data_IF_671336312564
#
_entry.id   IF_671336312564
#
_cell.length_a   1.000
_cell.length_b   1.000
_cell.length_c   1.000
_cell.angle_alpha   90.00
_cell.angle_beta   90.00
_cell.angle_gamma   90.00
#
_symmetry.space_group_name_H-M   'P 1'
#
loop_
_entity.id
_entity.type
_entity.pdbx_description
1 polymer ?
#
# COMPACT_ATOMS: atom_id res chain seq x y z
N UNK A 1 1.07 9.74 2.05
CA UNK A 1 2.14 10.31 3.09
C UNK A 1 2.28 11.22 3.62
N UNK A 2 2.78 11.35 4.93
CA UNK A 2 2.87 12.45 5.76
C UNK A 2 4.29 13.36 5.53
N UNK A 3 4.04 14.41 5.84
CA UNK A 3 5.13 15.75 5.93
C UNK A 3 6.05 15.52 7.02
N UNK A 4 7.08 15.12 7.38
CA UNK A 4 7.75 15.03 8.72
C UNK A 4 8.43 15.82 8.99
N UNK A 5 9.03 16.84 9.75
CA UNK A 5 10.08 17.36 10.56
C UNK A 5 11.43 17.15 11.48
N UNK A 6 12.38 17.54 10.88
CA UNK A 6 13.28 17.62 11.69
C UNK A 6 13.11 17.66 13.40
N UNK A 7 12.82 16.26 14.44
CA UNK A 7 12.78 16.65 15.65
C UNK A 7 14.00 18.11 16.40
N UNK A 8 15.43 18.12 15.73
CA UNK A 8 16.17 18.88 15.76
C UNK A 8 16.17 20.47 15.47
N UNK A 9 15.56 20.80 14.68
CA UNK A 9 16.01 21.83 13.55
C UNK A 9 14.35 22.49 12.86
N UNK A 10 13.54 21.42 13.45
CA UNK A 10 12.20 21.97 12.29
C UNK A 10 12.29 21.78 10.65
N UNK A 11 13.21 21.79 9.88
CA UNK A 11 13.66 21.40 8.87
C UNK A 11 12.69 20.51 7.45
N UNK A 12 11.92 20.70 7.06
CA UNK A 12 11.05 19.72 6.14
C UNK A 12 11.64 18.72 5.59
N UNK A 13 11.60 17.28 6.25
CA UNK A 13 11.88 16.19 5.60
C UNK A 13 10.97 15.20 5.44
N UNK A 14 11.52 14.25 4.51
CA UNK A 14 10.74 13.04 3.74
C UNK A 14 10.86 11.66 4.44
N UNK A 15 9.83 10.79 3.78
CA UNK A 15 9.64 9.69 4.53
C UNK A 15 11.25 9.16 4.92
N UNK A 16 11.62 8.78 3.33
CA UNK A 16 13.14 8.35 3.28
C UNK A 16 14.34 9.01 3.51
N UNK A 17 14.16 10.37 4.27
CA UNK A 17 15.16 10.69 4.22
C UNK A 17 16.41 10.13 5.59
N UNK A 18 17.73 9.76 5.79
CA UNK A 18 18.24 9.05 6.59
C UNK A 18 19.67 10.26 7.31
N UNK A 19 19.26 11.30 6.56
CA UNK A 19 19.95 12.55 7.25
C UNK A 19 19.36 13.84 6.98
N UNK A 20 19.33 14.80 8.26
CA UNK A 20 18.78 15.89 7.97
C UNK A 20 19.79 16.93 7.41
N UNK A 21 19.63 17.29 6.28
CA UNK A 21 20.58 18.18 5.13
C UNK A 21 20.56 19.62 6.15
N UNK A 22 19.83 19.85 6.98
CA UNK A 22 20.06 21.28 7.74
C UNK A 22 21.02 21.32 9.21
N UNK A 23 20.92 20.31 9.66
CA UNK A 23 21.51 20.00 10.80
C UNK A 23 22.50 19.04 11.28
N UNK A 24 22.46 17.94 9.96
CA UNK A 24 23.77 17.05 9.94
C UNK A 24 23.16 16.00 10.29
N UNK A 25 22.28 16.26 11.13
CA UNK A 25 22.04 14.83 12.49
C UNK A 25 21.40 13.82 11.23
N UNK A 26 21.59 12.22 11.73
CA UNK A 26 20.75 11.21 11.03
C UNK A 26 19.39 10.91 12.25
N UNK A 27 19.01 10.73 10.60
CA UNK A 27 17.09 10.23 10.61
C UNK A 27 16.78 8.90 10.84
N UNK A 28 15.94 8.19 11.60
CA UNK A 28 15.38 7.41 11.51
C UNK A 28 13.83 6.96 11.45
N UNK A 29 13.04 6.36 11.26
CA UNK A 29 12.23 6.21 11.01
C UNK A 29 11.65 5.09 12.20
N UNK A 30 10.93 5.79 13.42
CA UNK A 30 10.70 4.98 14.55
C UNK A 30 8.87 4.43 14.18
N UNK A 31 8.86 3.17 14.26
CA UNK A 31 7.02 2.27 13.65
C UNK A 31 6.68 2.62 15.20
N UNK A 32 7.23 2.37 16.23
CA UNK A 32 6.05 3.02 17.72
C UNK A 32 5.38 4.50 17.23
N UNK A 33 6.06 5.39 17.24
CA UNK A 33 5.75 6.50 16.84
C UNK A 33 5.09 7.26 15.84
N UNK A 34 5.24 6.64 14.26
CA UNK A 34 4.82 6.55 13.15
C UNK A 34 5.45 7.59 12.66
N UNK A 35 6.61 7.77 13.13
CA UNK A 35 7.73 9.44 12.95
C UNK A 35 9.19 9.38 12.39
N UNK A 36 9.66 10.30 11.89
CA UNK A 36 11.02 10.44 11.55
C UNK A 36 11.69 10.79 13.12
N UNK A 37 12.57 10.66 13.43
CA UNK A 37 13.40 10.93 14.71
C UNK A 37 15.14 11.06 14.65
N UNK A 38 15.65 11.73 15.25
CA UNK A 38 16.90 11.70 15.12
C UNK A 38 17.63 10.90 15.70
N UNK A 39 18.55 10.63 14.94
CA UNK A 39 19.53 9.08 15.54
C UNK A 39 20.39 9.44 15.64
N UNK A 40 21.02 9.37 17.03
CA UNK A 40 22.65 9.63 17.54
C UNK A 40 22.66 7.79 18.37
N UNK A 41 23.82 7.63 18.72
CA UNK A 41 24.41 6.86 19.00
C UNK A 41 24.43 6.55 20.61
N UNK A 42 24.05 7.51 21.40
CA UNK A 42 23.34 7.53 22.75
C UNK A 42 21.81 6.94 23.19
N UNK A 43 20.85 7.27 21.68
CA UNK A 43 19.19 6.97 22.01
C UNK A 43 19.19 5.60 22.59
N UNK A 44 20.19 4.67 21.98
CA UNK A 44 19.40 2.98 22.20
C UNK A 44 19.03 2.37 20.87
N UNK A 45 18.37 3.36 19.91
CA UNK A 45 17.91 3.07 18.66
C UNK A 45 18.93 2.72 17.92
N UNK A 46 18.81 1.76 17.03
CA UNK A 46 19.84 1.51 16.16
C UNK A 46 18.87 1.19 14.55
N UNK A 47 19.70 1.59 13.77
CA UNK A 47 19.54 1.10 12.04
C UNK A 47 19.31 0.15 12.18
N UNK A 48 18.58 -0.48 10.78
CA UNK A 48 18.13 -1.77 10.70
C UNK A 48 19.27 -2.33 9.37
N UNK A 49 19.61 -3.46 9.68
CA UNK A 49 20.69 -3.94 9.31
C UNK A 49 21.01 -4.41 7.80
N UNK A 50 19.88 -4.70 7.00
CA UNK A 50 19.58 -4.08 5.73
C UNK A 50 19.60 -2.64 5.43
N UNK A 51 20.26 -1.20 5.94
CA UNK A 51 20.21 -0.24 6.26
C UNK A 51 21.51 0.32 4.29
N UNK A 52 22.25 -0.48 4.33
CA UNK A 52 23.21 -0.40 2.76
C UNK A 52 21.99 -1.27 1.86
N UNK A 53 21.96 -2.65 2.14
CA UNK A 53 21.33 -3.11 0.58
C UNK A 53 20.06 -2.83 0.16
N UNK A 54 18.80 -2.48 1.42
CA UNK A 54 17.62 -2.00 0.85
C UNK A 54 17.18 -0.63 1.15
N UNK A 55 18.40 0.26 1.57
CA UNK A 55 18.50 1.48 1.44
C UNK A 55 17.01 1.81 2.51
N UNK A 56 17.47 1.01 3.94
CA UNK A 56 16.69 0.87 4.68
C UNK A 56 16.94 2.60 5.82
N UNK A 57 15.87 3.06 6.08
CA UNK A 57 16.20 4.14 6.96
C UNK A 57 15.21 3.67 8.65
N UNK A 58 14.39 2.58 8.31
CA UNK A 58 13.32 2.16 9.49
C UNK A 58 14.80 1.80 10.99
N UNK A 59 14.34 2.07 12.21
CA UNK A 59 15.06 1.86 13.12
C UNK A 59 14.39 0.47 13.60
N UNK A 60 15.44 -0.30 14.66
CA UNK A 60 15.23 -1.51 15.07
C UNK A 60 15.13 -0.89 17.00
N UNK A 61 14.15 -1.63 17.44
CA UNK A 61 13.41 -1.46 18.70
C UNK A 61 14.70 -1.32 19.62
N UNK A 62 15.32 -0.31 20.24
CA UNK A 62 16.46 -0.22 20.90
C UNK A 62 16.54 -1.40 21.77
N UNK A 63 15.43 -2.63 22.50
CA UNK A 63 15.29 -3.65 23.36
C UNK A 63 16.05 -4.95 22.50
N UNK A 64 15.55 -4.51 21.35
CA UNK A 64 17.07 -5.64 20.11
C UNK A 64 18.70 -5.49 20.45
N UNK A 65 19.09 -6.04 21.02
CA UNK A 65 20.54 -6.65 21.32
C UNK A 65 21.04 -6.94 19.75
N UNK A 66 20.78 -7.74 19.10
CA UNK A 66 20.94 -8.57 17.61
C UNK A 66 21.81 -7.23 16.61
N UNK A 67 22.87 -7.55 16.66
CA UNK A 67 24.17 -6.26 15.09
C UNK A 67 23.05 -6.90 14.42
N UNK A 68 22.74 -7.67 13.88
CA UNK A 68 21.76 -8.13 12.70
C UNK A 68 20.67 -7.95 12.84
N UNK A 69 20.28 -7.18 13.77
CA UNK A 69 18.58 -7.19 13.45
C UNK A 69 17.80 -6.12 12.59
N UNK A 70 16.73 -6.39 11.87
CA UNK A 70 16.00 -6.03 10.80
C UNK A 70 14.97 -5.23 11.63
N UNK A 71 14.21 -4.57 11.23
CA UNK A 71 13.26 -3.70 11.31
C UNK A 71 12.19 -4.04 10.72
N UNK A 72 10.61 -3.85 11.71
CA UNK A 72 9.83 -4.37 11.37
C UNK A 72 9.62 -4.34 9.43
N UNK A 73 9.77 -3.99 9.06
CA UNK A 73 9.51 -4.07 7.33
C UNK A 73 10.19 -5.22 6.39
N UNK A 74 11.58 -4.67 7.27
CA UNK A 74 12.81 -5.57 6.71
C UNK A 74 12.74 -7.01 6.91
N UNK A 75 11.87 -7.62 8.09
CA UNK A 75 11.34 -8.82 8.63
C UNK A 75 10.05 -9.53 7.87
N UNK A 76 9.94 -8.70 7.09
CA UNK A 76 8.88 -9.41 6.48
C UNK A 76 8.71 -9.97 5.06
N UNK A 77 10.29 -9.18 4.45
CA UNK A 77 11.13 -10.01 3.57
C UNK A 77 11.44 -11.25 3.81
N UNK A 78 10.93 -12.46 3.17
CA UNK A 78 11.44 -13.74 3.50
C UNK A 78 12.58 -13.71 2.43
N UNK A 79 12.55 -13.67 1.06
CA UNK A 79 13.53 -14.40 -0.10
C UNK A 79 13.68 -12.47 -0.65
N UNK A 80 14.99 -12.35 -1.09
CA UNK A 80 15.72 -11.34 -2.01
C UNK A 80 16.88 -11.94 -2.54
N UNK A 81 17.05 -10.91 -3.92
CA UNK A 81 18.31 -11.35 -4.79
C UNK A 81 19.42 -11.77 -4.05
N UNK A 82 20.38 -12.27 -4.25
CA UNK A 82 21.68 -13.03 -3.90
C UNK A 82 22.43 -11.62 -3.71
N UNK A 83 23.32 -11.30 -3.20
CA UNK A 83 24.40 -10.05 -3.12
C UNK A 83 25.42 -9.97 -4.37
N UNK A 84 25.76 -11.03 -5.30
CA UNK A 84 26.26 -11.18 -6.20
C UNK A 84 25.24 -10.44 -7.57
N UNK A 85 24.19 -9.85 -7.63
CA UNK A 85 23.57 -9.85 -8.43
C UNK A 85 23.15 -8.36 -7.97
N UNK A 86 24.03 -7.71 -8.31
CA UNK A 86 23.88 -5.86 -8.32
C UNK A 86 22.85 -4.88 -9.34
N UNK A 87 22.68 -5.94 -10.31
CA UNK A 87 21.26 -5.25 -10.77
C UNK A 87 19.81 -5.24 -9.99
N UNK A 88 19.66 -6.73 -9.65
CA UNK A 88 18.72 -6.98 -8.88
C UNK A 88 18.33 -6.18 -7.55
N UNK A 89 19.81 -5.93 -6.56
CA UNK A 89 19.92 -5.69 -5.81
C UNK A 89 19.73 -3.89 -5.82
N UNK A 90 19.59 -3.20 -6.72
CA UNK A 90 18.79 -1.89 -7.43
C UNK A 90 17.69 -1.84 -6.95
N UNK A 91 17.06 -2.91 -8.29
CA UNK A 91 15.72 -3.21 -8.29
C UNK A 91 15.45 -3.37 -6.97
N UNK A 92 15.79 -4.72 -6.24
CA UNK A 92 15.29 -4.69 -4.70
C UNK A 92 15.39 -3.61 -3.93
N UNK A 93 16.34 -2.41 -4.13
CA UNK A 93 15.78 -1.59 -3.01
C UNK A 93 15.16 -0.17 -3.25
N UNK A 94 14.85 -0.52 -4.70
CA UNK A 94 13.43 0.24 -5.16
C UNK A 94 11.76 -0.29 -4.42
N UNK A 95 11.74 -1.39 -4.37
CA UNK A 95 11.10 -2.90 -3.95
C UNK A 95 10.51 -2.50 -3.00
N UNK A 96 11.78 -2.77 -1.91
CA UNK A 96 11.87 -2.73 -0.36
C UNK A 96 11.49 -0.85 0.08
N UNK A 97 11.68 0.03 -1.05
CA UNK A 97 11.19 1.36 -0.74
C UNK A 97 9.80 1.78 -0.50
N UNK A 98 9.21 1.18 -1.76
CA UNK A 98 7.42 1.27 -2.01
C UNK A 98 6.89 0.42 -0.74
N UNK A 99 7.70 -1.12 -0.32
CA UNK A 99 7.02 -1.41 0.06
C UNK A 99 6.69 -0.95 1.88
N UNK A 100 8.13 -0.91 2.18
CA UNK A 100 7.83 0.55 3.45
C UNK A 100 6.65 1.43 3.77
N UNK A 101 6.23 2.12 2.10
CA UNK A 101 5.08 2.95 2.02
C UNK A 101 3.83 2.18 2.48
N UNK A 102 3.39 0.65 1.91
CA UNK A 102 2.86 -0.29 1.90
C UNK A 102 2.62 -0.38 3.64
N UNK A 103 3.62 -0.77 4.15
CA UNK A 103 3.79 -1.64 5.80
C UNK A 103 3.27 0.26 6.45
N UNK A 104 3.78 1.00 6.13
CA UNK A 104 3.41 2.40 7.11
C UNK A 104 1.76 2.49 6.74
N UNK A 105 1.43 2.51 5.90
CA UNK A 105 0.28 2.78 5.44
C UNK A 105 -0.90 1.76 6.50
N UNK A 106 -0.27 0.26 6.42
CA UNK A 106 -1.35 -0.74 7.41
C UNK A 106 -0.99 -0.13 8.78
N UNK A 107 0.07 0.01 9.04
CA UNK A 107 0.43 0.40 10.71
C UNK A 107 -0.28 2.03 10.71
N UNK A 108 -0.22 2.64 10.30
CA UNK A 108 -1.05 3.93 10.16
C UNK A 108 -2.94 3.68 10.27
N UNK A 109 -2.89 2.63 9.16
CA UNK A 109 -4.55 1.84 9.30
C UNK A 109 -4.77 1.67 10.85
N UNK A 110 -3.68 0.87 11.06
CA UNK A 110 -3.92 0.20 12.85
C UNK A 110 -4.42 -1.08 12.05
N UNK A 111 -3.75 -1.45 11.08
CA UNK A 111 -3.86 -2.87 10.57
C UNK A 111 -2.59 -3.80 11.31
N UNK A 112 -3.12 -4.92 11.67
CA UNK A 112 -2.30 -5.98 11.91
C UNK A 112 -0.99 -6.62 11.10
N UNK A 113 0.03 -6.02 11.39
CA UNK A 113 1.38 -6.49 10.78
C UNK A 113 2.37 -7.63 11.51
N UNK A 114 1.55 -9.04 11.13
CA UNK A 114 2.20 -10.05 11.44
C UNK A 114 3.22 -10.79 10.60
N UNK A 115 4.22 -10.80 11.02
CA UNK A 115 5.67 -11.62 10.33
C UNK A 115 4.93 -13.21 9.60
N UNK A 116 5.46 -13.44 8.52
CA UNK A 116 5.55 -14.39 8.25
C UNK A 116 5.81 -15.75 9.14
N UNK A 117 7.60 -15.32 9.80
CA UNK A 117 8.33 -15.72 10.96
C UNK A 117 7.53 -15.99 12.01
N UNK A 118 6.66 -14.93 12.73
CA UNK A 118 6.22 -14.91 13.92
C UNK A 118 4.77 -16.27 13.98
N UNK A 119 4.18 -16.24 12.38
CA UNK A 119 3.28 -17.16 12.53
C UNK A 119 2.80 -17.87 11.39
N UNK A 120 2.34 -19.20 11.20
CA UNK A 120 1.94 -19.70 10.07
C UNK A 120 0.74 -18.79 8.92
N UNK A 121 0.97 -18.33 8.07
CA UNK A 121 -0.32 -17.28 7.41
C UNK A 121 0.17 -15.78 7.65
N UNK A 122 1.41 -15.42 8.51
CA UNK A 122 1.51 -14.22 8.49
C UNK A 122 2.32 -13.87 6.95
N UNK A 123 2.20 -12.32 7.49
CA UNK A 123 2.72 -11.43 6.40
C UNK A 123 3.99 -11.65 6.02
N UNK A 124 4.06 -11.84 4.39
CA UNK A 124 5.78 -12.42 4.10
C UNK A 124 6.22 -11.62 2.57
N UNK A 125 7.29 -11.42 2.42
CA UNK A 125 7.53 -10.71 0.70
C UNK A 125 8.78 -11.93 -0.23
N UNK A 126 8.12 -12.34 -0.96
CA UNK A 126 9.70 -12.86 -1.76
C UNK A 126 9.80 -11.40 -2.90
N UNK A 127 10.83 -11.21 -2.81
CA UNK A 127 11.19 -10.33 -3.85
C UNK A 127 11.93 -10.79 -4.75
N UNK A 128 11.35 -10.94 -5.66
CA UNK A 128 12.32 -12.21 -6.78
C UNK A 128 12.82 -11.53 -7.92
N UNK A 129 14.12 -11.76 -8.96
CA UNK A 129 14.92 -11.18 -9.85
C UNK A 129 14.19 -12.66 -11.15
N UNK A 130 13.77 -12.14 -12.47
CA UNK A 130 13.20 -13.28 -13.42
C UNK A 130 14.31 -13.72 -13.99
N UNK A 131 15.61 -13.18 -13.74
CA UNK A 131 16.88 -13.29 -14.38
C UNK A 131 16.93 -14.90 -14.55
N UNK A 132 16.28 -15.52 -15.87
CA UNK A 132 16.63 -16.64 -16.07
C UNK A 132 15.52 -17.87 -15.85
N UNK A 133 14.74 -17.63 -14.89
CA UNK A 133 13.41 -18.22 -14.36
C UNK A 133 12.16 -16.97 -14.28
N UNK A 134 11.33 -17.92 -15.03
CA UNK A 134 9.99 -17.01 -14.93
C UNK A 134 9.37 -16.64 -13.04
N UNK A 135 9.45 -15.70 -12.92
CA UNK A 135 9.23 -15.48 -11.37
C UNK A 135 7.09 -14.96 -11.73
N UNK A 136 6.26 -15.48 -10.74
CA UNK A 136 5.09 -15.09 -11.24
C UNK A 136 4.82 -14.68 -9.70
N UNK A 137 4.05 -13.13 -9.86
CA UNK A 137 3.85 -11.88 -9.30
C UNK A 137 2.17 -12.75 -8.55
N UNK A 138 2.37 -13.01 -7.11
CA UNK A 138 0.73 -13.34 -7.01
C UNK A 138 0.84 -13.26 -5.25
N UNK A 139 -0.34 -13.72 -4.20
CA UNK A 139 0.03 -14.15 -2.75
C UNK A 139 -0.28 -15.50 -3.27
N UNK A 140 -0.31 -16.05 -1.91
CA UNK A 140 0.09 -17.68 -1.54
C UNK A 140 0.57 -17.89 -0.26
N UNK A 141 -1.23 -18.04 1.11
CA UNK A 141 -0.50 -18.98 2.49
C UNK A 141 0.16 -17.66 3.02
N UNK A 142 -0.05 -16.39 2.73
CA UNK A 142 0.41 -14.94 3.74
C UNK A 142 1.70 -14.49 2.66
N UNK A 143 2.30 -15.29 1.91
CA UNK A 143 3.44 -14.55 1.52
C UNK A 143 2.61 -14.29 -0.20
N UNK A 144 3.45 -12.33 -0.54
CA UNK A 144 3.32 -12.07 -1.63
C UNK A 144 4.39 -11.91 -2.21
N UNK A 145 4.78 -12.66 -3.37
CA UNK A 145 5.67 -12.84 -4.65
C UNK A 145 5.67 -11.72 -5.42
N UNK A 146 6.51 -11.17 -5.91
CA UNK A 146 6.31 -9.75 -6.51
C UNK A 146 7.66 -10.34 -8.04
N UNK A 147 7.37 -9.70 -8.96
CA UNK A 147 8.89 -10.07 -9.69
C UNK A 147 9.50 -8.24 -9.73
N UNK A 148 10.82 -8.79 -9.59
CA UNK A 148 11.72 -6.90 -9.52
C UNK A 148 11.60 -6.61 -10.83
N UNK A 149 11.34 -7.05 -11.94
CA UNK A 149 11.37 -6.58 -13.13
C UNK A 149 10.48 -5.70 -13.60
N UNK A 150 9.29 -5.88 -12.62
CA UNK A 150 8.48 -4.74 -12.52
C UNK A 150 9.08 -3.23 -12.21
N UNK A 151 10.23 -3.03 -11.27
CA UNK A 151 10.59 -1.92 -11.03
C UNK A 151 11.49 -1.14 -11.86
N UNK A 152 11.98 -2.16 -13.25
CA UNK A 152 12.27 -1.57 -14.38
C UNK A 152 11.05 -0.80 -15.27
N UNK A 153 11.31 0.55 -15.67
CA UNK A 153 10.32 1.89 -15.94
C UNK A 153 9.50 1.29 -17.13
N UNK A 154 10.64 0.80 -18.62
CA UNK A 154 10.41 0.52 -19.67
C UNK A 154 9.53 -1.05 -19.56
N UNK A 155 10.49 -2.02 -19.03
CA UNK A 155 9.42 -3.53 -18.80
C UNK A 155 8.12 -2.84 -18.03
N UNK A 156 7.75 -2.45 -17.24
CA UNK A 156 6.33 -2.08 -16.67
C UNK A 156 5.35 -1.02 -17.84
N UNK A 157 6.34 0.02 -18.52
CA UNK A 157 5.12 0.11 -19.31
C UNK A 157 4.92 -0.18 -20.30
N UNK A 158 6.30 -1.43 -20.80
CA UNK A 158 5.50 -2.16 -22.48
C UNK A 158 4.59 -3.34 -21.64
N UNK A 159 4.29 -3.85 -20.52
CA UNK A 159 3.30 -4.78 -19.86
C UNK A 159 2.36 -4.13 -19.36
N UNK A 160 2.21 -2.87 -19.52
CA UNK A 160 0.87 -2.32 -19.09
C UNK A 160 0.66 -1.80 -20.53
N UNK A 161 1.02 -1.53 -21.53
CA UNK A 161 0.60 -1.36 -22.67
C UNK A 161 -0.35 -2.60 -23.73
N UNK A 162 0.80 -3.62 -23.48
CA UNK A 162 0.06 -5.26 -23.58
C UNK A 162 -0.92 -5.57 -22.95
N UNK A 163 -1.11 -5.06 -21.67
CA UNK A 163 -2.45 -5.40 -21.28
C UNK A 163 -3.64 -4.67 -20.92
N UNK A 164 -2.98 -3.26 -21.85
CA UNK A 164 -4.07 -2.74 -21.71
C UNK A 164 -4.80 -1.71 -20.30
N UNK A 165 -3.90 -2.06 -19.43
CA UNK A 165 -4.32 -1.06 -18.50
C UNK A 165 -3.69 0.00 -18.22
N UNK A 166 -4.76 1.14 -17.52
CA UNK A 166 -4.52 2.82 -17.37
C UNK A 166 -3.31 2.76 -16.44
N UNK A 167 -2.76 1.98 -15.22
CA UNK A 167 -2.58 2.15 -14.69
C UNK A 167 -1.59 0.96 -13.78
N UNK A 168 0.08 1.41 -14.12
CA UNK A 168 0.80 -0.17 -13.10
C UNK A 168 1.95 0.61 -12.77
N UNK A 169 2.14 0.22 -11.48
CA UNK A 169 3.37 0.54 -10.77
C UNK A 169 3.87 -0.32 -9.49
N UNK A 170 4.57 -0.53 -9.47
CA UNK A 170 5.20 -1.68 -8.19
C UNK A 170 4.30 -1.26 -7.13
N UNK A 171 4.65 0.34 -6.51
CA UNK A 171 3.29 0.05 -5.02
C UNK A 171 1.96 -0.54 -5.45
N UNK A 172 1.45 0.25 -6.67
CA UNK A 172 -0.15 -0.54 -7.05
C UNK A 172 -0.28 -1.84 -7.18
N UNK A 173 1.30 -2.86 -7.32
CA UNK A 173 0.96 -4.22 -7.29
C UNK A 173 1.50 -4.54 -5.45
N UNK A 174 2.20 -3.72 -5.17
CA UNK A 174 2.53 -4.48 -3.81
C UNK A 174 1.26 -4.15 -3.07
N UNK A 175 0.65 -2.95 -2.87
CA UNK A 175 -1.00 -2.73 -2.48
C UNK A 175 -1.90 -4.16 -2.76
N UNK A 176 -1.80 -4.34 -4.17
CA UNK A 176 -3.27 -5.30 -4.54
C UNK A 176 -2.62 -6.62 -3.91
N UNK A 177 -1.74 -7.23 -3.99
CA UNK A 177 -1.24 -8.36 -3.17
C UNK A 177 -1.38 -8.46 -1.88
N UNK A 178 -1.02 -7.40 -1.35
CA UNK A 178 -1.10 -7.26 0.12
C UNK A 178 -2.77 -7.26 0.32
N UNK A 179 -3.34 -6.61 -0.49
CA UNK A 179 -4.50 -6.85 -0.40
C UNK A 179 -5.52 -8.36 -0.45
N UNK A 180 -4.75 -9.31 -0.88
CA UNK A 180 -4.77 -10.58 -0.93
C UNK A 180 -4.88 -11.52 0.62
N UNK A 181 -3.78 -10.86 1.26
CA UNK A 181 -3.17 -11.20 2.48
C UNK A 181 -4.87 -10.72 3.39
N UNK A 182 -4.66 -9.36 3.02
CA UNK A 182 -5.99 -8.79 4.35
C UNK A 182 -7.84 -8.97 3.66
N UNK A 183 -7.24 -9.82 2.47
CA UNK A 183 -8.75 -10.96 2.83
C UNK A 183 -8.68 -12.00 3.54
N UNK A 184 -7.63 -12.67 3.89
CA UNK A 184 -7.55 -13.68 4.59
C UNK A 184 -7.83 -13.39 6.35
N UNK A 185 -7.51 -12.05 6.81
CA UNK A 185 -7.59 -11.40 8.09
C UNK A 185 -8.74 -10.86 8.03
N UNK A 186 -9.31 -9.97 6.89
CA UNK A 186 -10.39 -9.17 7.50
C UNK A 186 -11.93 -10.05 6.93
N UNK A 187 -12.01 -10.43 6.05
CA UNK A 187 -13.03 -11.13 5.59
C UNK A 187 -13.24 -12.26 6.12
N UNK A 188 -12.09 -13.48 5.42
CA UNK A 188 -12.63 -15.11 5.50
C UNK A 188 -12.72 -15.73 7.02
N UNK A 189 -12.20 -14.96 7.83
CA UNK A 189 -12.24 -15.74 9.43
C UNK A 189 -13.87 -15.16 10.46
N UNK A 190 -14.14 -14.41 9.22
CA UNK A 190 -15.32 -12.99 10.08
C UNK A 190 -16.69 -13.59 9.66
N UNK A 191 -17.48 -12.66 10.15
CA UNK A 191 -19.18 -12.75 9.75
C UNK A 191 -19.13 -11.83 8.69
N UNK A 192 -17.78 -11.33 8.14
CA UNK A 192 -18.33 -10.30 7.08
C UNK A 192 -18.32 -10.99 5.42
N UNK A 193 -17.58 -12.08 5.59
CA UNK A 193 -17.51 -13.39 4.94
C UNK A 193 -19.20 -13.18 3.78
N UNK A 194 -20.32 -13.15 5.02
CA UNK A 194 -21.60 -13.35 3.63
C UNK A 194 -22.32 -11.85 3.13
N UNK A 195 -21.14 -10.68 3.52
CA UNK A 195 -21.54 -9.10 3.29
C UNK A 195 -19.99 -9.05 1.73
N UNK A 196 -19.45 -9.55 1.90
CA UNK A 196 -18.60 -9.82 0.71
C UNK A 196 -19.18 -10.62 -0.75
N UNK A 197 -19.46 -11.54 -0.06
CA UNK A 197 -20.23 -12.51 -1.40
C UNK A 197 -21.28 -11.77 -1.90
N UNK A 198 -21.89 -11.12 -1.40
CA UNK A 198 -23.51 -10.61 -1.28
C UNK A 198 -23.06 -9.38 -2.52
N UNK A 199 -21.99 -8.23 -2.41
CA UNK A 199 -21.07 -7.14 -2.95
C UNK A 199 -20.18 -8.17 -4.54
N UNK A 200 -19.00 -8.75 -4.05
CA UNK A 200 -18.06 -8.83 -4.44
C UNK A 200 -18.40 -10.31 -5.54
N UNK A 201 -19.57 -11.30 -4.97
CA UNK A 201 -19.35 -12.62 -5.87
C UNK A 201 -18.73 -13.58 -4.76
N UNK A 202 -18.86 -14.82 -4.90
CA UNK A 202 -18.98 -16.14 -4.74
C UNK A 202 -17.01 -16.31 -5.15
N UNK A 203 -16.17 -16.02 -3.99
CA UNK A 203 -14.66 -16.27 -4.05
C UNK A 203 -14.44 -18.12 -4.49
N UNK A 204 -15.43 -18.78 -4.46
CA UNK A 204 -14.84 -20.43 -4.30
C UNK A 204 -15.34 -20.64 -5.93
N UNK A 205 -15.81 -19.31 -6.58
CA UNK A 205 -15.94 -19.59 -8.08
C UNK A 205 -14.19 -20.26 -8.62
N UNK A 206 -14.41 -21.09 -9.77
CA UNK A 206 -12.93 -21.43 -10.13
C UNK A 206 -11.82 -20.46 -10.89
N UNK A 207 -11.14 -20.38 -9.94
CA UNK A 207 -9.52 -19.06 -10.12
C UNK A 207 -9.42 -19.73 -11.60
N UNK A 208 -9.30 -20.38 -11.94
CA UNK A 208 -8.56 -21.23 -13.10
C UNK A 208 -9.75 -20.97 -14.73
N UNK A 209 -10.42 -21.06 -14.48
CA UNK A 209 -11.74 -20.89 -15.11
C UNK A 209 -11.69 -19.44 -15.56
N UNK A 210 -11.49 -18.57 -14.52
CA UNK A 210 -11.81 -17.68 -14.24
C UNK A 210 -10.74 -16.39 -15.48
N UNK A 211 -9.23 -17.18 -14.81
CA UNK A 211 -8.11 -16.85 -15.58
C UNK A 211 -8.86 -16.50 -16.98
N UNK A 212 -8.63 -18.00 -17.16
CA UNK A 212 -8.56 -18.23 -18.74
C UNK A 212 -9.85 -17.54 -19.83
N UNK A 213 -10.47 -17.57 -18.76
CA UNK A 213 -12.10 -16.50 -19.24
C UNK A 213 -11.63 -14.92 -19.64
N UNK A 214 -11.07 -14.39 -18.95
CA UNK A 214 -10.49 -13.34 -18.76
C UNK A 214 -9.46 -12.57 -19.98
N UNK A 215 -8.59 -13.52 -20.15
CA UNK A 215 -7.25 -13.41 -21.06
C UNK A 215 -7.93 -14.00 -22.40
N UNK A 216 -8.87 -14.81 -22.52
CA UNK A 216 -9.64 -15.10 -23.90
C UNK A 216 -10.47 -13.97 -24.70
N UNK A 217 -11.22 -13.38 -23.52
CA UNK A 217 -12.82 -12.59 -24.01
C UNK A 217 -12.13 -10.94 -23.57
N UNK A 218 -11.61 -10.64 -22.28
CA UNK A 218 -11.62 -9.56 -21.81
C UNK A 218 -12.50 -9.18 -21.04
N UNK A 219 -12.57 -8.38 -20.44
CA UNK A 219 -13.70 -7.78 -19.40
C UNK A 219 -14.95 -7.41 -20.32
N UNK A 220 -16.11 -8.00 -19.46
CA UNK A 220 -17.16 -7.80 -20.23
C UNK A 220 -17.52 -6.33 -20.48
N UNK A 221 -18.04 -5.99 -21.20
CA UNK A 221 -18.93 -5.09 -21.54
C UNK A 221 -19.60 -4.00 -20.55
N UNK A 222 -19.44 -2.98 -20.46
CA UNK A 222 -20.08 -2.56 -19.11
C UNK A 222 -19.61 -2.52 -17.99
N UNK A 223 -18.70 -3.11 -17.23
CA UNK A 223 -17.79 -3.42 -16.94
C UNK A 223 -17.54 -2.15 -15.48
N UNK A 224 -17.22 -0.91 -16.53
CA UNK A 224 -17.11 0.11 -15.41
C UNK A 224 -18.15 0.50 -14.50
N UNK A 225 -19.77 0.15 -14.87
CA UNK A 225 -20.43 0.26 -13.59
C UNK A 225 -20.48 -0.11 -12.58
N UNK A 226 -19.47 -1.42 -12.45
CA UNK A 226 -19.58 -2.34 -11.74
C UNK A 226 -18.15 -2.54 -10.46
N UNK A 227 -16.75 -2.26 -11.52
CA UNK A 227 -15.83 -2.61 -10.89
C UNK A 227 -15.02 -1.81 -11.28
N UNK A 228 -13.80 -1.23 -10.66
CA UNK A 228 -13.00 -0.20 -10.67
C UNK A 228 -11.63 -0.09 -11.20
N UNK A 229 -11.55 -1.51 -11.62
CA UNK A 229 -10.60 -2.11 -13.15
C UNK A 229 -11.00 -3.30 -14.01
N UNK A 230 -10.90 -3.03 -15.12
CA UNK A 230 -10.73 -4.31 -15.93
C UNK A 230 -10.72 -5.61 -15.20
N UNK A 231 -9.31 -5.59 -14.99
CA UNK A 231 -8.97 -6.90 -13.92
C UNK A 231 -9.78 -6.91 -12.76
N UNK A 232 -10.57 -6.07 -12.05
CA UNK A 232 -11.51 -6.55 -11.37
C UNK A 232 -12.60 -7.43 -11.52
N UNK A 233 -13.03 -7.88 -13.20
CA UNK A 233 -13.77 -8.71 -13.03
C UNK A 233 -13.60 -10.01 -13.24
N UNK A 234 -12.50 -10.54 -12.96
CA UNK A 234 -11.60 -11.64 -13.68
C UNK A 234 -12.48 -12.80 -12.57
N UNK A 235 -12.00 -12.44 -11.18
CA UNK A 235 -12.68 -12.92 -10.03
C UNK A 235 -13.01 -12.40 -8.81
N UNK A 236 -13.83 -12.54 -7.70
CA UNK A 236 -14.54 -11.98 -6.56
C UNK A 236 -13.49 -11.81 -5.70
N UNK A 237 -12.02 -12.67 -5.81
CA UNK A 237 -11.06 -12.03 -4.83
C UNK A 237 -10.36 -10.76 -5.49
N UNK A 238 -10.12 -11.16 -6.90
CA UNK A 238 -9.35 -10.10 -7.52
C UNK A 238 -9.95 -8.20 -7.84
N UNK A 239 -11.38 -8.45 -7.80
CA UNK A 239 -12.27 -7.35 -7.37
C UNK A 239 -11.70 -6.65 -5.99
N UNK A 240 -11.48 -7.83 -4.91
CA UNK A 240 -11.93 -7.46 -3.39
C UNK A 240 -9.69 -6.48 -3.56
N UNK A 241 -8.84 -6.99 -3.80
CA UNK A 241 -7.84 -7.23 -4.18
C UNK A 241 -7.29 -5.57 -4.64
N UNK A 242 -7.98 -5.07 -5.95
CA UNK A 242 -8.13 -4.14 -6.51
C UNK A 242 -8.99 -3.06 -5.91
N UNK A 243 -10.13 -3.33 -5.32
CA UNK A 243 -10.65 -2.41 -4.70
C UNK A 243 -10.16 -2.14 -3.40
N UNK A 244 -9.06 -3.21 -2.64
CA UNK A 244 -8.59 -3.03 -1.49
C UNK A 244 -7.12 -2.00 -1.70
N UNK A 245 -6.70 -2.08 -2.80
CA UNK A 245 -5.43 -1.24 -3.48
C UNK A 245 -6.24 0.52 -3.85
N UNK A 246 -7.30 0.42 -4.31
CA UNK A 246 -7.66 1.39 -4.55
C UNK A 246 -8.62 2.70 -3.49
N UNK A 247 -8.34 1.74 -2.08
CA UNK A 247 -8.69 2.43 -0.95
C UNK A 247 -7.59 3.08 -0.11
N UNK A 248 -6.43 1.92 -0.53
CA UNK A 248 -5.27 2.31 -0.16
C UNK A 248 -4.36 3.63 -1.07
N UNK A 249 -4.94 3.74 -1.97
CA UNK A 249 -3.86 4.83 -2.68
C UNK A 249 -4.86 6.04 -2.79
N UNK A 250 -6.12 5.68 -2.20
CA UNK A 250 -7.21 7.19 -2.00
C UNK A 250 -7.20 7.62 -0.88
N UNK A 251 -6.63 6.85 0.40
CA UNK A 251 -6.19 7.15 1.54
C UNK A 251 -4.88 7.85 1.64
N UNK A 252 -3.81 7.38 0.96
CA UNK A 252 -2.53 7.97 0.93
C UNK A 252 -2.26 9.01 0.37
N UNK A 253 -2.91 9.14 -0.82
CA UNK A 253 -3.11 10.69 -1.87
C UNK A 253 -3.76 11.69 -0.94
N UNK A 254 -4.61 11.37 -0.44
CA UNK A 254 -5.71 12.40 0.43
C UNK A 254 -4.70 12.67 1.43
N UNK A 255 -4.03 11.98 2.57
CA UNK A 255 -3.44 12.18 3.59
C UNK A 255 -1.83 13.05 3.34
N UNK A 256 -1.06 12.61 1.91
CA UNK A 256 -0.38 13.81 1.13
C UNK A 256 -0.52 15.25 1.35
N UNK A 257 -2.16 15.29 0.66
CA UNK A 257 -2.82 16.42 0.17
C UNK A 257 -2.73 17.13 1.80
N UNK A 258 -3.03 16.48 2.59
CA UNK A 258 -3.76 17.10 3.37
C UNK A 258 -2.26 17.62 4.39
N UNK A 259 -1.49 17.24 4.89
CA UNK A 259 0.16 17.09 5.35
C UNK A 259 0.70 17.99 4.11
N UNK A 260 0.21 18.66 3.16
CA UNK A 260 1.18 19.52 2.48
C UNK A 260 0.14 21.09 2.43
N UNK A 261 -1.30 20.67 2.93
CA UNK A 261 -2.34 22.09 2.72
C UNK A 261 -3.01 22.05 1.60
N UNK A 262 -2.29 21.24 1.00
CA UNK A 262 -3.30 20.73 -0.56
C UNK A 262 -4.65 20.90 -0.28
N UNK A 263 -5.50 22.35 -1.08
CA UNK A 263 -6.54 22.50 -1.08
C UNK A 263 -7.58 22.80 -2.43
N UNK A 264 -8.39 22.55 -2.39
CA UNK A 264 -9.39 23.25 -4.13
C UNK A 264 -10.33 23.95 -3.93
N UNK A 265 -9.82 25.06 -4.03
CA UNK A 265 -10.77 26.23 -4.53
C UNK A 265 -11.84 26.78 -5.39
N UNK A 266 -12.46 26.20 -6.32
CA UNK A 266 -12.36 26.33 -7.52
C UNK A 266 -14.37 26.22 -7.31
N UNK A 267 -14.88 28.00 -7.40
CA UNK A 267 -15.96 28.16 -6.94
C UNK A 267 -16.76 28.01 -7.95
N UNK A 268 -15.84 28.67 -9.19
CA UNK A 268 -16.84 28.88 -10.76
C UNK A 268 -17.34 27.35 -11.46
N UNK A 269 -16.35 26.45 -11.13
CA UNK A 269 -16.45 24.64 -11.18
C UNK A 269 -17.37 24.21 -9.79
N UNK A 270 -18.02 25.08 -9.05
CA UNK A 270 -18.52 24.72 -7.55
C UNK A 270 -17.47 23.37 -7.02
N UNK A 271 -16.10 23.20 -7.32
CA UNK A 271 -15.35 21.87 -6.41
C UNK A 271 -14.85 22.80 -5.28
N UNK A 272 -14.94 22.21 -4.04
CA UNK A 272 -13.73 22.31 -3.38
C UNK A 272 -13.54 21.15 -2.80
N UNK A 273 -12.17 21.23 -1.61
CA UNK A 273 -11.87 19.94 -1.00
C UNK A 273 -10.81 20.55 0.36
N UNK A 274 -11.37 19.64 1.31
CA UNK A 274 -9.90 20.50 2.45
C UNK A 274 -9.72 18.98 3.08
N UNK A 275 -8.35 18.35 2.13
CA UNK A 275 -8.45 17.15 3.14
C UNK A 275 -7.95 16.92 4.12
N UNK A 276 -7.50 17.75 4.79
CA UNK A 276 -6.46 17.94 6.18
C UNK A 276 -8.06 17.96 6.82
N UNK A 277 -9.75 18.20 6.73
CA UNK A 277 -10.73 18.54 7.33
C UNK A 277 -11.21 16.51 7.55
N UNK A 278 -11.11 16.08 6.21
CA UNK A 278 -11.81 14.67 6.78
C UNK A 278 -10.90 13.30 6.15
N UNK A 279 -9.92 13.45 6.15
CA UNK A 279 -8.96 12.54 5.78
C UNK A 279 -9.49 10.81 6.44
N UNK A 280 -9.44 11.80 7.91
CA UNK A 280 -9.10 10.34 9.14
C UNK A 280 -11.17 10.17 9.21
N UNK A 281 -11.81 10.85 8.75
CA UNK A 281 -13.16 10.86 9.17
C UNK A 281 -14.14 9.67 8.98
N UNK A 282 -15.15 9.54 9.34
CA UNK A 282 -16.27 8.61 9.28
C UNK A 282 -17.68 9.65 8.59
N UNK A 283 -18.44 9.62 7.86
CA UNK A 283 -18.59 7.92 6.54
C UNK A 283 -17.43 8.21 5.73
N UNK A 284 -17.20 7.21 4.65
CA UNK A 284 -15.71 7.05 3.80
C UNK A 284 -16.42 8.35 2.57
N UNK A 285 -17.47 8.45 2.60
CA UNK A 285 -18.27 9.52 1.72
C UNK A 285 -18.41 10.81 1.46
N UNK A 286 -17.73 11.20 2.82
CA UNK A 286 -16.98 12.63 3.12
C UNK A 286 -15.40 12.67 2.90
N UNK A 287 -14.69 11.49 2.71
CA UNK A 287 -13.76 11.25 2.25
C UNK A 287 -13.49 11.33 0.54
N UNK A 288 -14.67 10.85 0.06
CA UNK A 288 -14.98 11.15 -1.41
C UNK A 288 -15.09 12.66 -2.13
N UNK A 289 -15.95 12.71 -0.88
CA UNK A 289 -16.08 14.50 -1.66
C UNK A 289 -14.86 15.63 -1.13
N UNK A 290 -13.72 15.00 -0.73
CA UNK A 290 -12.64 15.71 -0.94
C UNK A 290 -11.41 15.13 -2.45
N UNK A 291 -12.21 13.80 -2.21
CA UNK A 291 -11.07 12.63 -3.53
C UNK A 291 -11.37 13.63 -4.85
N UNK A 292 -12.53 13.65 -5.16
CA UNK A 292 -12.82 13.80 -6.19
C UNK A 292 -12.41 14.97 -7.08
N UNK A 293 -12.89 16.80 -6.21
CA UNK A 293 -12.27 17.89 -6.83
C UNK A 293 -10.75 17.71 -6.73
N UNK A 294 -9.81 17.01 -5.80
CA UNK A 294 -8.46 16.76 -5.94
C UNK A 294 -7.88 16.32 -7.41
N UNK A 295 -8.54 15.01 -7.40
CA UNK A 295 -8.15 14.33 -8.62
C UNK A 295 -8.42 14.97 -9.47
N UNK A 296 -9.74 15.46 -10.18
CA UNK A 296 -9.55 16.53 -10.85
C UNK A 296 -8.96 17.53 -11.04
N UNK A 297 -8.11 18.31 -9.97
CA UNK A 297 -7.07 19.33 -10.20
C UNK A 297 -5.41 18.59 -10.55
N UNK A 298 -5.85 17.91 -9.62
CA UNK A 298 -4.04 16.71 -10.18
C UNK A 298 -4.48 16.11 -11.34
N UNK A 299 -5.19 15.97 -11.60
CA UNK A 299 -5.42 15.28 -13.45
C UNK A 299 -5.27 16.16 -14.65
N UNK A 300 -5.82 17.24 -13.79
CA UNK A 300 -5.52 18.80 -15.00
C UNK A 300 -4.21 19.00 -14.84
N UNK A 301 -3.84 19.24 -13.40
CA UNK A 301 -2.23 19.62 -13.55
C UNK A 301 -0.96 18.83 -14.23
N UNK A 302 -1.58 17.46 -14.16
CA UNK A 302 -0.34 15.96 -14.69
C UNK A 302 -0.39 16.42 -16.10
N UNK A 303 -1.78 16.78 -16.91
CA UNK A 303 -1.93 17.04 -18.46
C UNK A 303 -1.61 18.11 -19.20
N UNK A 304 -1.45 19.10 -17.87
CA UNK A 304 -0.95 20.32 -18.15
C UNK A 304 0.76 20.44 -18.94
N UNK A 305 1.12 19.41 -17.93
CA UNK A 305 2.45 19.11 -18.34
C UNK A 305 2.74 18.34 -19.21
N UNK A 306 1.83 17.92 -20.23
CA UNK A 306 2.28 16.93 -21.00
C UNK A 306 2.03 15.36 -20.27
N UNK A 307 1.36 14.80 -19.53
CA UNK A 307 1.29 13.44 -18.70
C UNK A 307 0.07 13.38 -18.58
N UNK A 308 -0.26 11.69 -18.69
CA UNK A 308 -1.66 11.28 -18.62
C UNK A 308 -2.15 11.21 -17.25
N UNK A 309 -3.36 11.39 -16.64
CA UNK A 309 -4.14 11.38 -15.90
C UNK A 309 -3.23 10.38 -14.49
N UNK A 310 -3.26 11.11 -13.52
CA UNK A 310 -2.51 10.59 -12.58
C UNK A 310 -3.35 9.48 -11.65
N UNK A 311 -4.42 9.70 -12.33
CA UNK A 311 -5.78 8.46 -11.24
C UNK A 311 -7.04 8.92 -12.51
N UNK A 312 -6.95 7.65 -13.43
CA UNK A 312 -7.53 7.63 -14.65
C UNK A 312 -8.77 6.65 -14.86
N UNK A 313 -9.31 6.29 -13.36
CA UNK A 313 -10.54 5.20 -12.73
C UNK A 313 -11.73 6.48 -12.26
N UNK A 314 -12.86 5.55 -12.77
CA UNK A 314 -14.36 6.24 -13.09
C UNK A 314 -14.83 5.53 -11.66
N UNK A 315 -15.12 6.15 -10.40
CA UNK A 315 -15.46 5.53 -9.45
C UNK A 315 -17.60 5.51 -9.68
N UNK A 316 -18.07 4.62 -9.93
CA UNK A 316 -19.38 4.67 -10.35
C UNK A 316 -19.90 4.48 -8.71
N UNK A 317 -21.22 4.17 -8.31
CA UNK A 317 -21.98 3.99 -7.33
C UNK A 317 -21.72 2.81 -6.85
N UNK A 318 -21.69 1.48 -7.42
CA UNK A 318 -21.28 0.57 -7.13
C UNK A 318 -19.86 -0.09 -6.37
N UNK A 319 -18.68 1.16 -7.47
CA UNK A 319 -17.18 0.92 -6.45
C UNK A 319 -17.26 1.67 -5.19
N UNK A 320 -17.88 2.55 -5.41
CA UNK A 320 -17.97 3.80 -4.10
C UNK A 320 -18.90 2.84 -2.98
N UNK A 321 -19.91 2.06 -3.31
CA UNK A 321 -20.10 1.09 -2.43
C UNK A 321 -19.14 -0.12 -2.14
N UNK A 322 -18.04 -0.61 -2.85
CA UNK A 322 -17.54 -1.66 -2.50
C UNK A 322 -16.44 -0.74 -1.43
N UNK A 323 -15.94 0.35 -1.97
CA UNK A 323 -14.87 1.20 -1.17
C UNK A 323 -15.23 1.02 0.54
N UNK A 324 -16.70 1.79 0.31
CA UNK A 324 -17.34 1.94 1.48
C UNK A 324 -17.43 0.76 2.58
N UNK A 325 -17.46 -0.46 1.80
CA UNK A 325 -17.40 -1.54 2.36
C UNK A 325 -15.80 -1.94 3.10
N UNK A 326 -14.76 -2.01 2.12
CA UNK A 326 -13.23 -2.14 2.41
C UNK A 326 -12.94 -1.03 3.60
N UNK A 327 -13.64 -0.08 4.00
CA UNK A 327 -13.23 0.97 4.71
C UNK A 327 -13.35 0.64 5.90
N UNK A 328 -15.27 0.12 6.12
CA UNK A 328 -16.27 -0.21 7.27
C UNK A 328 -15.19 -1.42 7.92
N UNK A 329 -14.90 -2.40 6.97
CA UNK A 329 -13.88 -3.73 7.41
C UNK A 329 -12.59 -3.69 8.00
N UNK A 330 -11.91 -2.23 7.83
CA UNK A 330 -10.85 -2.00 7.88
C UNK A 330 -10.91 -0.81 9.61
N UNK A 331 -12.07 -0.47 9.63
CA UNK A 331 -12.19 0.50 10.91
C UNK A 331 -12.53 -0.29 12.07
N UNK A 332 -13.91 -1.10 11.80
CA UNK A 332 -14.46 -1.94 12.74
C UNK A 332 -13.15 -2.89 13.13
N UNK A 333 -12.38 -3.67 12.60
CA UNK A 333 -11.37 -4.91 12.90
C UNK A 333 -10.31 -3.85 13.78
N UNK A 334 -10.03 -2.44 13.73
CA UNK A 334 -9.29 -1.81 14.49
C UNK A 334 -9.85 -1.63 15.84
N UNK A 335 -10.99 -1.07 15.99
CA UNK A 335 -11.98 -0.91 17.31
C UNK A 335 -11.90 -2.17 17.84
N UNK A 336 -12.11 -3.42 16.98
CA UNK A 336 -11.44 -4.75 18.02
C UNK A 336 -10.68 -4.81 18.58
N UNK A 337 -9.38 -4.60 18.32
CA UNK A 337 -8.15 -4.82 18.55
C UNK A 337 -7.40 -3.81 19.58
N UNK A 338 -8.13 -3.02 19.59
CA UNK A 338 -7.77 -1.82 20.78
C UNK A 338 -8.48 -2.14 21.76
N UNK A 339 -9.77 -2.91 21.68
CA UNK A 339 -10.56 -3.20 23.00
C UNK A 339 -10.05 -4.41 23.79
N UNK A 340 -9.38 -5.84 22.91
CA UNK A 340 -9.21 -6.81 22.96
C UNK A 340 -7.27 -6.60 23.94
N UNK A 341 -6.75 -5.13 23.31
CA UNK A 341 -5.79 -4.86 24.24
C UNK A 341 -5.97 -4.44 25.67
N UNK A 342 -6.88 -3.80 25.90
CA UNK A 342 -7.43 -2.96 27.20
C UNK A 342 -8.12 -3.98 27.97
N UNK A 343 -8.45 -5.14 27.26
CA UNK A 343 -8.72 -6.48 28.46
C UNK A 343 -8.10 -7.28 28.28
N UNK A 344 -7.40 -7.82 29.01
CA UNK A 344 -6.55 -8.86 28.83
C UNK A 344 -7.27 -9.95 29.57
N UNK A 345 -7.68 -11.46 28.88
CA UNK A 345 -8.52 -12.33 29.48
C UNK A 345 -7.78 -12.72 30.95
N UNK A 346 -9.24 -12.96 31.69
CA UNK A 346 -8.91 -13.49 33.32
C UNK A 346 -8.22 -14.87 33.10
N UNK A 347 -6.84 -15.00 33.76
CA UNK A 347 -6.04 -15.59 33.83
C UNK A 347 -6.68 -17.07 34.31
#
# INVERSE_FOLDING_TARGET
MLSFRCPHCSQLVFFENTTCLRCGLGLGFDTEQLTLVTFDNTTGARRCANQAVAVCNWLVPGTDTDPDALCLSCRLTRTRPPDSDEVALAAFAGAESDKRRVVFQLLDLGLPVESWDDRPGGLGYDLLSSNGVQVMTGHEDGIVTIDLAESDDPHREQVRQEMGEPYRTMLGHLRHETGHYYWTVLVEPTERLAGFRALFGDERADYGEAVSRHYDQGAPPGWRSEHVSAYATMHPWEDWAETFAHYLHIRDTLQTAAAFGIRIDAAEQALSADPAAHVDREPFESILDDWLPLTYALNAVNRSMGRDALYPFVLSPAVVEKLTWVHRAIMTNTADTANTATHPAPA
#
